data_IF_347106062090
#
_entry.id   IF_347106062090
#
_cell.length_a   1.000
_cell.length_b   1.000
_cell.length_c   1.000
_cell.angle_alpha   90.00
_cell.angle_beta   90.00
_cell.angle_gamma   90.00
#
_symmetry.space_group_name_H-M   'P 1'
#
loop_
_entity.id
_entity.type
_entity.pdbx_description
1 polymer ?
#
# COMPACT_ATOMS: atom_id res chain seq x y z
N UNK A 1 -28.69 -3.22 13.73
CA UNK A 1 -27.61 -2.90 14.50
C UNK A 1 -26.87 -2.95 15.34
N UNK A 2 -27.80 -3.93 16.17
CA UNK A 2 -27.05 -4.18 17.34
C UNK A 2 -26.21 -6.06 17.09
N UNK A 3 -26.31 -6.30 16.14
CA UNK A 3 -25.58 -7.73 15.80
C UNK A 3 -24.36 -7.22 14.94
N UNK A 4 -23.88 -5.98 15.36
CA UNK A 4 -22.28 -5.82 14.44
C UNK A 4 -21.32 -5.43 15.84
N UNK A 5 -21.90 -5.43 16.84
CA UNK A 5 -21.04 -4.76 18.29
C UNK A 5 -20.71 -5.83 19.00
N UNK A 6 -20.63 -7.12 18.86
CA UNK A 6 -20.31 -8.30 19.40
C UNK A 6 -19.23 -8.39 19.04
N UNK A 7 -18.42 -8.88 18.88
CA UNK A 7 -16.86 -9.50 18.51
C UNK A 7 -16.99 -10.65 17.41
N UNK A 8 -17.69 -10.37 16.67
CA UNK A 8 -17.93 -11.32 15.26
C UNK A 8 -17.06 -11.02 13.83
N UNK A 9 -15.59 -11.15 14.04
CA UNK A 9 -14.99 -11.29 13.12
C UNK A 9 -15.12 -10.60 11.76
N UNK A 10 -14.58 -9.50 12.19
CA UNK A 10 -14.81 -8.87 10.70
C UNK A 10 -14.57 -9.47 9.23
N UNK A 11 -13.46 -10.39 9.56
CA UNK A 11 -12.80 -10.79 8.36
C UNK A 11 -14.33 -12.02 7.63
N UNK A 12 -15.21 -12.25 8.50
CA UNK A 12 -16.69 -13.11 7.25
C UNK A 12 -17.82 -12.13 7.06
N UNK A 13 -17.42 -10.57 7.38
CA UNK A 13 -18.58 -9.46 6.52
C UNK A 13 -17.62 -9.33 5.37
N UNK A 14 -18.71 -9.03 4.21
CA UNK A 14 -18.43 -8.50 2.84
C UNK A 14 -17.47 -7.52 2.72
N UNK A 15 -16.60 -6.41 2.16
CA UNK A 15 -16.19 -5.34 2.30
C UNK A 15 -17.63 -4.30 1.52
N UNK A 16 -18.16 -4.56 0.86
CA UNK A 16 -20.08 -3.80 0.53
C UNK A 16 -20.30 -3.45 2.05
N UNK A 17 -20.48 -4.43 2.69
CA UNK A 17 -21.40 -4.25 3.94
C UNK A 17 -20.85 -3.71 5.07
N UNK A 18 -19.47 -3.95 5.01
CA UNK A 18 -18.45 -2.73 6.04
C UNK A 18 -18.56 -1.22 5.44
N UNK A 19 -18.71 -0.98 4.04
CA UNK A 19 -18.66 0.40 3.29
C UNK A 19 -20.19 1.13 3.88
N UNK A 20 -20.91 -0.21 3.93
CA UNK A 20 -22.40 0.54 4.14
C UNK A 20 -22.68 0.87 5.56
N UNK A 21 -21.79 -0.32 6.67
CA UNK A 21 -22.31 0.15 7.79
C UNK A 21 -21.22 2.19 8.27
N UNK A 22 -20.30 2.04 7.75
CA UNK A 22 -19.21 3.04 8.10
C UNK A 22 -19.28 4.21 7.39
N UNK A 23 -20.27 4.14 6.70
CA UNK A 23 -20.29 5.24 5.19
C UNK A 23 -20.90 6.49 6.14
N UNK A 24 -21.85 6.54 6.94
CA UNK A 24 -21.66 7.97 7.77
C UNK A 24 -20.53 8.12 8.63
N UNK A 25 -19.69 7.25 8.96
CA UNK A 25 -18.93 7.68 9.54
C UNK A 25 -17.31 8.41 8.57
N UNK A 26 -17.71 7.89 7.47
CA UNK A 26 -16.57 8.16 6.09
C UNK A 26 -17.05 10.14 5.70
N UNK A 27 -18.12 9.75 5.96
CA UNK A 27 -19.36 11.43 5.45
C UNK A 27 -19.03 12.19 6.52
N UNK A 28 -18.99 12.20 7.88
CA UNK A 28 -18.43 12.86 8.92
C UNK A 28 -17.07 12.62 9.13
N UNK A 29 -16.16 12.39 8.44
CA UNK A 29 -14.48 12.21 8.53
C UNK A 29 -13.93 13.23 7.70
N UNK A 30 -14.86 13.24 6.51
CA UNK A 30 -14.79 13.84 4.86
C UNK A 30 -14.93 15.73 5.46
N UNK A 31 -15.83 15.96 5.86
CA UNK A 31 -16.39 17.17 6.64
C UNK A 31 -15.07 17.98 7.22
N UNK A 32 -15.05 16.87 8.35
CA UNK A 32 -13.88 16.64 9.61
C UNK A 32 -12.47 17.17 9.08
N UNK A 33 -12.03 16.70 7.74
CA UNK A 33 -11.30 16.49 6.78
C UNK A 33 -11.13 17.81 6.64
N UNK A 34 -12.20 18.74 5.99
CA UNK A 34 -12.20 19.87 5.07
C UNK A 34 -11.64 21.13 6.33
N UNK A 35 -12.62 21.39 7.11
CA UNK A 35 -11.82 21.84 8.29
C UNK A 35 -10.46 21.89 8.55
N UNK A 36 -9.71 20.63 9.02
CA UNK A 36 -8.36 20.27 9.25
C UNK A 36 -7.88 21.16 7.94
N UNK A 37 -8.12 20.47 6.61
CA UNK A 37 -7.14 20.49 5.71
C UNK A 37 -7.05 22.48 5.85
N UNK A 38 -8.29 23.20 5.87
CA UNK A 38 -8.23 24.18 5.71
C UNK A 38 -7.25 25.24 7.17
N UNK A 39 -7.61 24.77 8.25
CA UNK A 39 -6.59 25.56 9.47
C UNK A 39 -5.15 24.85 9.28
N UNK A 40 -4.86 23.91 8.37
CA UNK A 40 -3.54 23.58 8.54
C UNK A 40 -3.14 24.54 6.96
N UNK A 41 -3.42 24.44 6.35
CA UNK A 41 -3.41 25.66 4.97
C UNK A 41 -3.07 27.13 5.46
N UNK A 42 -3.70 27.25 6.41
CA UNK A 42 -3.74 28.84 7.60
C UNK A 42 -2.02 28.61 8.19
N UNK A 43 -1.96 27.61 9.07
CA UNK A 43 -1.02 27.44 9.27
C UNK A 43 0.57 27.63 8.65
N UNK A 44 0.36 26.71 7.41
CA UNK A 44 1.12 26.58 6.67
C UNK A 44 1.79 28.43 6.28
N UNK A 45 0.73 28.86 6.37
CA UNK A 45 1.07 30.06 5.66
C UNK A 45 1.49 30.96 6.55
N UNK A 46 1.48 30.81 8.07
CA UNK A 46 1.75 31.74 8.99
C UNK A 46 3.58 30.68 9.20
N UNK A 47 3.77 30.00 9.07
CA UNK A 47 5.13 29.45 9.26
C UNK A 47 6.32 30.11 7.94
N UNK A 48 5.01 29.84 6.87
CA UNK A 48 6.02 30.65 5.57
C UNK A 48 6.67 32.19 5.76
N UNK A 49 5.62 32.56 6.76
CA UNK A 49 6.28 33.93 7.08
C UNK A 49 6.82 33.76 8.16
N UNK A 50 7.09 32.83 9.45
CA UNK A 50 8.10 32.83 10.01
C UNK A 50 9.71 32.61 9.80
N UNK A 51 9.34 31.56 8.83
CA UNK A 51 10.84 31.25 7.89
C UNK A 51 11.32 32.31 7.12
N UNK A 52 10.11 33.30 6.69
CA UNK A 52 10.92 34.64 5.94
C UNK A 52 11.91 35.40 6.93
N UNK A 53 11.10 35.67 8.20
CA UNK A 53 11.61 36.27 9.24
C UNK A 53 13.64 35.87 9.66
N UNK A 54 13.48 34.46 9.56
CA UNK A 54 14.52 33.59 9.88
C UNK A 54 15.93 33.85 8.34
N UNK A 55 15.15 34.58 7.51
CA UNK A 55 15.90 34.56 5.84
C UNK A 55 16.15 33.18 5.35
N UNK A 56 15.00 32.14 5.35
CA UNK A 56 14.75 31.21 4.64
C UNK A 56 13.21 31.80 3.90
N UNK A 57 13.72 31.75 2.59
CA UNK A 57 12.57 32.24 1.49
C UNK A 57 12.23 30.81 0.84
N UNK A 58 10.70 30.56 0.52
CA UNK A 58 10.69 29.51 -0.26
C UNK A 58 9.88 30.34 -1.39
N UNK A 59 10.09 29.96 -2.51
CA UNK A 59 9.37 30.55 -4.07
C UNK A 59 7.75 30.05 -3.97
N UNK A 60 7.17 30.67 -4.53
CA UNK A 60 5.35 30.22 -4.57
C UNK A 60 5.35 29.28 -5.26
N UNK A 61 6.59 28.77 -6.49
CA UNK A 61 6.26 27.38 -7.24
C UNK A 61 6.18 26.69 -6.04
N UNK A 62 7.74 26.21 -5.01
CA UNK A 62 7.74 25.56 -3.96
C UNK A 62 6.74 25.40 -2.82
N UNK A 63 6.37 26.14 -2.83
CA UNK A 63 5.16 25.98 -1.66
C UNK A 63 3.46 25.78 -1.98
N UNK A 64 3.69 25.92 -3.15
CA UNK A 64 2.37 24.63 -4.26
C UNK A 64 2.69 23.54 -4.43
N UNK A 65 3.55 23.05 -4.83
CA UNK A 65 3.13 21.71 -4.14
C UNK A 65 3.12 20.94 -3.17
N UNK A 66 3.14 21.43 -1.76
CA UNK A 66 2.84 20.97 -0.42
C UNK A 66 1.35 20.61 -0.67
N UNK A 67 1.08 18.88 -0.60
CA UNK A 67 -0.18 18.86 -0.25
C UNK A 67 0.03 17.90 1.18
N UNK A 68 -1.22 17.75 1.45
CA UNK A 68 -1.62 16.54 2.64
C UNK A 68 -2.61 15.83 2.46
N UNK A 69 -2.40 14.58 2.73
CA UNK A 69 -2.88 13.67 2.33
C UNK A 69 -3.73 13.07 3.81
N UNK A 70 -4.69 12.97 3.65
CA UNK A 70 -5.76 12.25 4.78
C UNK A 70 -5.63 10.96 4.13
N UNK A 71 -5.28 9.79 5.36
CA UNK A 71 -5.47 8.44 5.62
C UNK A 71 -6.76 7.97 6.34
N UNK A 72 -7.74 7.24 6.11
CA UNK A 72 -8.32 6.51 6.84
C UNK A 72 -8.77 5.62 6.90
N UNK A 73 -8.74 5.33 8.16
CA UNK A 73 -8.51 4.05 9.23
C UNK A 73 -9.75 3.40 9.44
N UNK A 74 -10.53 2.83 8.09
CA UNK A 74 -11.47 2.03 8.12
C UNK A 74 -11.10 0.74 8.29
N UNK A 75 -11.84 -0.37 8.92
CA UNK A 75 -11.90 -2.06 9.27
C UNK A 75 -12.00 -2.26 7.92
N UNK A 76 -10.61 -2.77 7.81
CA UNK A 76 -11.21 -3.72 6.03
C UNK A 76 -10.88 -5.63 6.31
N UNK A 77 -11.91 -6.29 5.53
CA UNK A 77 -11.82 -7.45 5.15
C UNK A 77 -10.35 -7.82 4.16
N UNK A 78 -9.21 -7.91 5.02
CA UNK A 78 -8.00 -8.00 4.14
C UNK A 78 -7.95 -9.64 3.27
N UNK A 79 -8.84 -10.33 3.82
CA UNK A 79 -8.78 -12.06 3.29
C UNK A 79 -9.20 -11.81 1.83
N UNK A 80 -10.54 -11.09 1.47
CA UNK A 80 -11.11 -10.75 0.84
C UNK A 80 -10.50 -9.86 -0.40
N UNK A 81 -10.20 -8.83 0.14
CA UNK A 81 -9.12 -7.87 -0.53
C UNK A 81 -8.03 -8.85 -1.33
N UNK A 82 -7.36 -9.57 -0.41
CA UNK A 82 -6.17 -10.64 -1.14
C UNK A 82 -6.93 -10.77 -2.44
N UNK A 83 -7.55 -12.24 -2.11
CA UNK A 83 -8.24 -12.99 -3.09
C UNK A 83 -9.05 -12.00 -4.53
N UNK A 84 -9.51 -11.12 -4.47
CA UNK A 84 -9.73 -10.48 -5.31
C UNK A 84 -8.57 -9.64 -5.91
N UNK A 85 -7.83 -9.71 -5.55
CA UNK A 85 -6.36 -9.06 -6.12
C UNK A 85 -5.49 -10.39 -6.78
N UNK A 86 -5.71 -11.41 -6.37
CA UNK A 86 -4.82 -12.49 -6.69
C UNK A 86 -6.43 -13.30 -8.15
N UNK A 87 -7.33 -12.45 -7.83
CA UNK A 87 -8.33 -13.16 -9.12
C UNK A 87 -7.92 -12.31 -10.03
N UNK A 88 -7.90 -10.91 -10.05
CA UNK A 88 -7.34 -10.07 -11.19
C UNK A 88 -6.03 -10.41 -11.77
N UNK A 89 -4.73 -10.79 -10.75
CA UNK A 89 -3.79 -11.00 -11.15
C UNK A 89 -3.94 -12.11 -12.31
N UNK A 90 -4.61 -13.26 -12.16
CA UNK A 90 -4.64 -14.48 -12.68
C UNK A 90 -5.56 -14.01 -14.20
N UNK A 91 -6.59 -13.24 -14.26
CA UNK A 91 -7.08 -12.65 -15.60
C UNK A 91 -6.37 -11.49 -16.33
N UNK A 92 -4.95 -11.21 -15.55
CA UNK A 92 -3.36 -10.73 -16.47
C UNK A 92 -4.46 -8.99 -16.31
N UNK A 93 -5.34 -8.64 -15.26
CA UNK A 93 -5.78 -7.26 -15.09
C UNK A 93 -5.36 -6.05 -14.68
N UNK A 94 -3.99 -6.85 -13.93
CA UNK A 94 -3.43 -5.77 -13.14
C UNK A 94 -1.62 -6.39 -12.65
N UNK A 95 -0.48 -5.59 -12.74
CA UNK A 95 0.40 -5.95 -12.50
C UNK A 95 1.32 -6.30 -11.21
N UNK A 96 2.14 -6.38 -11.14
CA UNK A 96 2.58 -7.04 -9.94
C UNK A 96 3.05 -5.77 -8.51
N UNK A 97 3.31 -5.01 -9.16
CA UNK A 97 3.96 -3.54 -8.33
C UNK A 97 2.21 -2.92 -7.92
N UNK A 98 1.54 -2.84 -8.79
CA UNK A 98 0.22 -2.85 -8.28
C UNK A 98 -0.34 -3.56 -7.07
N UNK A 99 -0.10 -4.89 -7.46
CA UNK A 99 -0.94 -5.60 -6.41
C UNK A 99 0.10 -5.40 -4.96
N UNK A 100 1.13 -5.30 -5.02
CA UNK A 100 1.95 -4.77 -3.76
C UNK A 100 1.42 -3.62 -3.25
N UNK A 101 1.58 -2.13 -4.33
CA UNK A 101 1.31 -1.43 -3.58
C UNK A 101 -0.45 -1.44 -3.20
N UNK A 102 -1.81 -2.21 -4.09
CA UNK A 102 -2.86 -2.25 -3.16
C UNK A 102 -3.23 -3.13 -1.94
N UNK A 103 -2.22 -4.39 -1.60
CA UNK A 103 -1.83 -5.17 -0.78
C UNK A 103 -1.97 -4.51 0.89
N UNK A 104 -3.20 -4.81 1.89
CA UNK A 104 -2.53 -4.11 3.52
C UNK A 104 -1.25 -4.17 3.64
N UNK A 105 -0.24 -5.36 3.64
CA UNK A 105 0.26 -5.65 3.82
C UNK A 105 2.00 -5.20 3.89
N UNK A 106 1.80 -5.11 2.33
CA UNK A 106 3.12 -3.78 2.03
C UNK A 106 3.20 -2.69 2.10
N UNK A 107 4.32 -2.29 3.32
CA UNK A 107 4.25 -0.77 3.27
C UNK A 107 5.65 -0.24 2.21
N UNK A 108 6.33 -0.64 2.02
CA UNK A 108 7.16 -0.37 0.64
C UNK A 108 7.22 -1.37 -0.41
N UNK A 109 7.05 -0.31 -1.53
CA UNK A 109 6.41 -1.33 -2.69
C UNK A 109 8.12 -1.43 -3.63
N UNK A 110 8.68 -0.43 -3.51
CA UNK A 110 9.96 -0.05 -4.19
C UNK A 110 11.04 -0.98 -3.28
N UNK A 111 11.17 -1.30 -2.03
CA UNK A 111 11.83 -2.50 -1.46
C UNK A 111 11.40 -3.71 -1.68
N UNK A 112 10.31 -3.92 -1.64
CA UNK A 112 9.96 -5.36 -1.90
C UNK A 112 9.73 -6.13 -3.24
N UNK A 113 9.72 -5.19 -3.93
CA UNK A 113 9.96 -5.55 -5.31
C UNK A 113 11.65 -5.91 -5.51
N UNK A 114 12.48 -5.38 -4.85
CA UNK A 114 13.85 -5.89 -4.92
C UNK A 114 13.87 -7.01 -4.72
N UNK A 115 13.31 -7.30 -3.06
CA UNK A 115 13.66 -8.23 -2.70
C UNK A 115 12.73 -9.56 -3.58
N UNK A 116 11.92 -9.41 -4.27
CA UNK A 116 11.11 -10.46 -4.74
C UNK A 116 12.21 -10.80 -6.49
N UNK A 117 12.70 -9.97 -6.86
CA UNK A 117 13.58 -9.90 -8.04
C UNK A 117 15.05 -10.55 -7.72
N UNK A 118 15.29 -10.29 -6.43
CA UNK A 118 16.64 -11.36 -5.85
C UNK A 118 16.51 -12.58 -5.45
N UNK A 119 14.80 -12.99 -5.23
CA UNK A 119 14.58 -14.05 -4.67
C UNK A 119 14.11 -15.18 -6.21
N UNK A 120 14.06 -14.09 -7.35
CA UNK A 120 14.10 -14.30 -8.98
C UNK A 120 15.35 -15.30 -9.31
N UNK A 121 16.17 -14.23 -8.66
CA UNK A 121 17.59 -14.42 -9.48
C UNK A 121 18.14 -15.36 -8.62
N UNK A 122 17.78 -15.84 -7.47
CA UNK A 122 18.55 -17.01 -6.28
C UNK A 122 17.96 -18.26 -7.05
N UNK A 123 16.77 -18.48 -7.53
CA UNK A 123 16.37 -19.33 -8.07
C UNK A 123 16.55 -20.14 -9.30
N UNK A 124 17.32 -19.16 -9.93
CA UNK A 124 18.25 -19.50 -11.24
C UNK A 124 19.11 -20.00 -11.23
N UNK A 125 20.40 -19.51 -10.05
CA UNK A 125 21.45 -20.36 -9.78
C UNK A 125 21.45 -21.82 -9.24
N UNK A 126 20.01 -22.63 -8.71
CA UNK A 126 19.96 -23.52 -7.88
C UNK A 126 19.52 -24.56 -9.06
N UNK A 127 19.09 -24.48 -10.02
CA UNK A 127 18.81 -25.31 -11.27
C UNK A 127 20.23 -25.25 -11.90
N UNK A 128 20.87 -24.15 -11.94
CA UNK A 128 21.91 -24.88 -12.97
C UNK A 128 23.57 -25.61 -12.46
N UNK A 129 23.08 -25.72 -10.95
CA UNK A 129 24.02 -26.35 -10.15
C UNK A 129 23.36 -28.14 -9.92
N UNK A 130 22.62 -28.46 -10.80
CA UNK A 130 21.96 -29.81 -10.34
C UNK A 130 21.83 -30.82 -11.70
N UNK A 131 22.57 -29.36 -12.49
CA UNK A 131 22.85 -30.37 -14.61
C UNK A 131 24.18 -30.73 -14.41
N UNK A 132 24.96 -29.72 -13.49
CA UNK A 132 26.39 -29.80 -13.93
C UNK A 132 27.26 -31.45 -12.88
N UNK A 133 26.20 -31.64 -11.89
CA UNK A 133 26.58 -32.75 -11.43
C UNK A 133 26.00 -34.06 -11.93
N UNK A 134 25.40 -34.12 -13.06
CA UNK A 134 24.90 -35.41 -13.41
C UNK A 134 25.86 -35.68 -14.62
N UNK A 135 26.68 -35.02 -15.28
CA UNK A 135 27.29 -35.21 -16.51
C UNK A 135 28.76 -35.83 -15.95
N UNK A 136 29.34 -35.24 -14.27
CA UNK A 136 30.10 -35.77 -14.22
C UNK A 136 30.41 -37.54 -13.77
N UNK A 137 29.07 -37.95 -13.67
CA UNK A 137 29.31 -39.08 -13.28
C UNK A 137 28.78 -40.25 -14.51
N UNK A 138 28.46 -39.61 -15.88
CA UNK A 138 28.49 -40.85 -17.00
C UNK A 138 29.88 -41.05 -17.52
N UNK A 139 30.93 -39.97 -17.48
CA UNK A 139 32.34 -39.77 -17.92
C UNK A 139 33.35 -40.87 -16.95
N UNK A 140 33.15 -41.18 -16.45
CA UNK A 140 34.04 -42.01 -15.24
C UNK A 140 33.69 -43.71 -15.40
N UNK A 141 32.21 -44.15 -15.94
CA UNK A 141 31.80 -45.43 -16.46
C UNK A 141 31.92 -45.42 -17.72
N UNK A 142 32.34 -45.00 -18.27
CA UNK A 142 32.53 -45.77 -19.78
C UNK A 142 33.96 -45.60 -20.04
#
# INVERSE_FOLDING_TARGET
PAVSLNKTDISNLSELSIKLLFQLANIKAGLSEQFIREGIEQRFEKIRKLLEYKCVKFSDEDYETLDIVFQYAMPSNDKEIIENLKSLREMQGISLESILDRTPYTKDVQMELKKLDAEGMSRVDDNDKKDLHKDKQEDLAG
#
